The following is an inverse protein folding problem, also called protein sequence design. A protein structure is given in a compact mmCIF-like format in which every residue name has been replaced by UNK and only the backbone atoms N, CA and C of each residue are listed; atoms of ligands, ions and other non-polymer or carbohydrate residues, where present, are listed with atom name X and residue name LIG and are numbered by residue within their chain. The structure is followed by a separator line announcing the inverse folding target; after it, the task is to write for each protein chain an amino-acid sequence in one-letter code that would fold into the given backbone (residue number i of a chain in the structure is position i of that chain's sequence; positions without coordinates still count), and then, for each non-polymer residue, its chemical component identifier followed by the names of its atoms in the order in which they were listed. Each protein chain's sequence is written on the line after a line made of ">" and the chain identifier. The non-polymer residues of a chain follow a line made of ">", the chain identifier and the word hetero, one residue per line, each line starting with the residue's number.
data_IF_763077137678
#
_entry.id   IF_763077137678
#
_cell.length_a   1.000
_cell.length_b   1.000
_cell.length_c   1.000
_cell.angle_alpha   90.00
_cell.angle_beta   90.00
_cell.angle_gamma   90.00
#
_symmetry.space_group_name_H-M   'P 1'
#
loop_
_entity.id
_entity.type
_entity.pdbx_description
1 polymer ?
#
# COMPACT_ATOMS: atom_id res chain seq x y z
N UNK A 1 -12.05 10.03 23.81
CA UNK A 1 -11.15 10.30 23.01
C UNK A 1 -9.87 9.06 23.77
N UNK A 2 -9.77 8.31 22.94
CA UNK A 2 -8.59 7.02 23.90
C UNK A 2 -7.46 7.34 24.17
N UNK A 3 -6.97 7.80 25.28
CA UNK A 3 -5.39 8.13 25.41
C UNK A 3 -4.76 6.98 25.50
N UNK A 4 -5.31 5.91 25.18
CA UNK A 4 -4.12 4.70 24.82
C UNK A 4 -4.31 3.67 23.69
N UNK A 5 -4.40 4.01 22.59
CA UNK A 5 -5.05 3.47 21.33
C UNK A 5 -3.62 2.18 21.28
N UNK A 6 -4.24 1.34 20.18
CA UNK A 6 -2.90 0.12 19.93
C UNK A 6 -2.38 1.09 18.69
N UNK A 7 -1.25 0.38 18.69
CA UNK A 7 -0.16 0.83 17.48
C UNK A 7 -0.98 1.03 15.70
N UNK A 8 -1.87 0.07 15.55
CA UNK A 8 -2.66 0.21 14.79
C UNK A 8 -4.45 0.33 14.96
N UNK A 9 -5.60 0.56 14.78
CA UNK A 9 -7.10 0.51 14.41
C UNK A 9 -7.66 0.91 13.51
N UNK A 10 -8.79 0.56 13.51
CA UNK A 10 -9.93 1.33 12.15
C UNK A 10 -11.28 1.54 13.02
N UNK A 11 -12.02 2.04 11.72
CA UNK A 11 -12.79 2.48 11.76
C UNK A 11 -14.07 2.47 10.88
N UNK A 12 -15.12 2.17 10.67
CA UNK A 12 -16.04 1.54 9.66
C UNK A 12 -17.55 1.77 9.83
N UNK A 13 -17.65 2.59 8.87
CA UNK A 13 -18.92 3.16 8.46
C UNK A 13 -19.55 2.66 7.19
N UNK A 14 -20.99 2.16 8.10
CA UNK A 14 -22.10 1.43 7.08
C UNK A 14 -22.57 2.79 6.54
N UNK A 15 -22.63 2.92 5.16
CA UNK A 15 -23.07 4.11 4.14
C UNK A 15 -24.31 3.65 3.63
N UNK A 16 -25.03 5.52 3.86
CA UNK A 16 -26.45 5.57 3.75
C UNK A 16 -26.53 5.74 2.63
N UNK A 17 -27.14 4.85 1.47
CA UNK A 17 -27.47 5.20 -0.08
C UNK A 17 -28.59 6.36 0.07
N UNK A 18 -28.67 7.67 -0.05
CA UNK A 18 -30.35 8.40 0.02
C UNK A 18 -30.04 8.88 -1.16
N UNK A 19 -29.58 8.65 -2.18
CA UNK A 19 -29.77 9.29 -3.76
C UNK A 19 -30.10 7.80 -4.83
N UNK A 20 -29.63 6.91 -3.71
CA UNK A 20 -30.38 5.45 -4.46
C UNK A 20 -29.54 5.46 -5.99
N UNK A 21 -28.23 5.65 -5.68
CA UNK A 21 -27.02 5.90 -6.61
C UNK A 21 -26.88 4.42 -7.03
N UNK A 22 -26.06 3.49 -5.85
CA UNK A 22 -26.15 2.35 -5.64
C UNK A 22 -26.49 1.03 -6.70
N UNK A 23 -26.10 0.45 -7.79
CA UNK A 23 -26.38 -0.30 -8.27
C UNK A 23 -26.29 -1.65 -7.70
N UNK A 24 -25.85 -1.65 -6.79
CA UNK A 24 -25.14 -3.08 -5.93
C UNK A 24 -25.62 -3.06 -4.82
N UNK A 25 -26.44 -4.69 -4.18
CA UNK A 25 -27.40 -4.98 -3.41
C UNK A 25 -27.05 -5.27 -2.40
N UNK A 26 -25.53 -5.02 -1.97
CA UNK A 26 -25.49 -5.45 -0.72
C UNK A 26 -24.50 -3.83 -0.50
N UNK A 27 -24.49 -3.72 1.44
CA UNK A 27 -24.36 -2.62 2.36
C UNK A 27 -23.21 -2.25 1.66
N UNK A 28 -22.88 -0.97 1.53
CA UNK A 28 -21.90 0.29 1.71
C UNK A 28 -21.41 0.63 2.40
N UNK A 29 -19.80 0.35 2.76
CA UNK A 29 -18.69 0.34 4.06
C UNK A 29 -17.91 1.54 3.48
N UNK A 30 -17.50 2.19 4.45
CA UNK A 30 -15.88 3.08 4.54
C UNK A 30 -15.26 2.46 5.44
N UNK A 31 -14.36 2.13 5.74
CA UNK A 31 -13.30 1.71 6.65
C UNK A 31 -12.07 2.57 6.63
N UNK A 32 -11.30 2.67 7.40
CA UNK A 32 -10.43 3.60 7.84
C UNK A 32 -9.42 2.68 8.59
N UNK A 33 -8.32 2.01 7.89
CA UNK A 33 -7.15 1.74 8.95
C UNK A 33 -5.78 2.83 9.14
N UNK A 34 -5.90 3.06 10.31
CA UNK A 34 -5.26 4.12 10.70
C UNK A 34 -3.66 3.65 11.68
N UNK A 35 -2.53 4.29 11.36
CA UNK A 35 -1.18 3.76 11.41
C UNK A 35 -0.05 5.00 11.93
N UNK A 36 -0.96 5.65 12.20
CA UNK A 36 0.54 7.24 12.89
C UNK A 36 0.17 6.59 14.35
N UNK A 37 1.34 6.36 14.54
CA UNK A 37 2.38 6.29 15.79
C UNK A 37 2.04 7.15 16.60
N UNK A 38 1.61 6.98 17.88
CA UNK A 38 1.50 7.72 19.07
C UNK A 38 0.43 8.70 18.72
N UNK A 39 -0.30 8.44 17.87
CA UNK A 39 -1.84 9.20 17.61
C UNK A 39 -2.61 8.87 18.29
N UNK A 40 -3.47 9.96 18.68
CA UNK A 40 -4.99 10.05 19.58
C UNK A 40 -6.04 10.20 18.53
N UNK A 41 -7.07 9.00 18.65
CA UNK A 41 -8.15 9.31 18.28
C UNK A 41 -9.27 10.08 18.55
N UNK A 42 -9.85 10.65 18.13
CA UNK A 42 -11.39 11.50 18.99
C UNK A 42 -13.02 11.06 18.08
N UNK A 43 -13.74 10.21 18.09
CA UNK A 43 -15.10 10.35 17.65
C UNK A 43 -16.00 11.57 17.52
N UNK A 44 -16.39 12.00 16.81
CA UNK A 44 -17.58 12.79 17.04
C UNK A 44 -18.65 12.95 15.94
N UNK A 45 -19.16 14.12 15.88
CA UNK A 45 -19.85 14.56 14.63
C UNK A 45 -19.50 15.98 14.01
N UNK A 46 -19.66 16.71 13.12
CA UNK A 46 -19.80 17.53 12.67
C UNK A 46 -21.28 17.85 11.51
N UNK A 47 -21.35 19.01 11.78
CA UNK A 47 -22.45 19.61 10.02
C UNK A 47 -21.77 19.75 9.08
N UNK A 48 -22.62 19.49 7.84
CA UNK A 48 -21.99 19.61 6.67
C UNK A 48 -23.12 20.34 5.71
N UNK A 49 -22.89 21.11 4.87
CA UNK A 49 -23.90 21.56 3.78
C UNK A 49 -24.28 20.55 3.04
N UNK A 50 -25.33 19.90 2.94
CA UNK A 50 -25.64 18.79 2.15
C UNK A 50 -26.26 19.46 1.09
N UNK A 51 -25.85 19.01 -0.64
CA UNK A 51 -26.55 19.17 -1.29
C UNK A 51 -25.97 20.61 -1.98
N UNK A 52 -26.06 20.71 -3.65
CA UNK A 52 -26.01 22.11 -3.85
C UNK A 52 -27.22 22.74 -3.99
N UNK A 53 -26.86 23.71 -3.40
CA UNK A 53 -27.64 24.92 -2.75
C UNK A 53 -28.91 25.31 -1.82
N UNK A 54 -29.00 23.83 -1.31
CA UNK A 54 -30.26 23.48 -0.33
C UNK A 54 -30.81 24.23 0.58
N UNK A 55 -29.04 24.49 1.22
CA UNK A 55 -29.07 24.92 2.59
C UNK A 55 -29.78 24.01 3.70
N UNK A 56 -29.60 22.49 3.57
CA UNK A 56 -29.84 21.36 4.26
C UNK A 56 -28.28 21.39 5.17
N UNK A 57 -28.90 21.19 6.30
CA UNK A 57 -28.07 20.60 7.00
C UNK A 57 -28.06 19.14 7.33
N UNK A 58 -26.99 18.47 7.44
CA UNK A 58 -26.27 17.18 7.76
C UNK A 58 -25.77 16.96 8.96
N UNK A 59 -25.41 16.18 9.57
CA UNK A 59 -24.81 15.84 10.78
C UNK A 59 -24.23 14.88 10.60
N UNK A 60 -22.58 14.59 10.21
CA UNK A 60 -22.30 13.29 10.05
C UNK A 60 -21.39 13.03 10.79
N UNK A 61 -20.89 11.23 11.37
CA UNK A 61 -19.87 10.98 11.95
C UNK A 61 -18.37 11.66 11.08
N UNK A 62 -17.68 12.11 12.48
CA UNK A 62 -16.28 12.30 12.02
C UNK A 62 -15.17 11.47 13.08
N UNK A 63 -14.57 11.16 12.45
CA UNK A 63 -12.28 10.73 13.01
C UNK A 63 -11.72 12.23 13.41
N UNK A 64 -11.20 12.54 14.29
CA UNK A 64 -10.08 13.23 13.96
C UNK A 64 -9.01 12.37 14.43
N UNK A 65 -7.92 12.59 14.07
CA UNK A 65 -6.48 11.42 14.62
C UNK A 65 -5.74 13.25 15.06
N UNK A 66 -4.62 12.80 16.15
CA UNK A 66 -4.27 13.86 16.97
C UNK A 66 -2.75 13.55 17.31
N UNK A 67 -1.52 14.31 16.69
CA UNK A 67 -0.19 13.85 18.05
C UNK A 67 -0.24 15.15 18.66
N UNK A 68 0.45 15.08 19.95
CA UNK A 68 1.20 16.14 20.33
C UNK A 68 2.61 15.50 21.03
N UNK A 69 3.62 16.18 20.74
CA UNK A 69 5.00 16.04 21.48
C UNK A 69 5.12 17.64 22.20
N UNK A 70 5.77 17.46 23.38
CA UNK A 70 6.50 18.83 24.12
C UNK A 70 7.83 18.58 23.47
N UNK A 71 8.75 18.18 22.57
CA UNK A 71 9.79 17.97 22.20
C UNK A 71 9.67 18.81 20.40
N UNK A 72 10.98 19.67 20.50
CA UNK A 72 10.79 19.61 19.25
C UNK A 72 12.08 19.53 18.20
N UNK A 73 11.97 19.00 17.02
CA UNK A 73 10.50 19.72 16.10
C UNK A 73 9.52 18.76 16.20
N UNK A 74 7.91 18.99 16.37
CA UNK A 74 7.08 17.78 16.23
C UNK A 74 6.78 17.66 14.56
N UNK A 75 8.06 16.87 14.00
CA UNK A 75 8.13 16.13 12.85
C UNK A 75 7.01 14.82 12.82
N UNK A 76 5.94 14.87 12.11
CA UNK A 76 4.57 13.74 12.14
C UNK A 76 4.24 13.59 10.65
N UNK A 77 4.40 12.50 10.51
CA UNK A 77 3.44 12.19 9.21
C UNK A 77 2.17 11.01 9.73
N UNK A 78 1.24 11.68 9.33
CA UNK A 78 -0.18 10.76 8.99
C UNK A 78 -0.40 10.04 8.14
N UNK A 79 -0.67 8.38 8.62
CA UNK A 79 -1.11 7.46 7.55
C UNK A 79 -1.90 6.53 7.82
N UNK A 80 -3.09 6.50 7.21
CA UNK A 80 -4.16 6.10 6.68
C UNK A 80 -4.30 5.01 5.56
N UNK A 81 -4.96 4.26 5.47
CA UNK A 81 -5.83 3.77 4.55
C UNK A 81 -7.04 3.15 4.39
N UNK A 82 -7.85 3.72 3.41
CA UNK A 82 -9.57 4.35 3.33
C UNK A 82 -9.38 2.98 2.28
N UNK A 83 -10.53 2.47 2.56
CA UNK A 83 -11.22 1.29 2.09
C UNK A 83 -12.67 1.39 1.47
N UNK A 84 -13.40 1.63 0.81
CA UNK A 84 -14.32 1.55 0.31
C UNK A 84 -14.62 0.21 0.21
N UNK A 85 -15.67 -0.83 0.30
CA UNK A 85 -16.27 -1.85 0.26
C UNK A 85 -17.38 -2.47 -0.23
N UNK A 86 -18.11 -3.69 -0.95
CA UNK A 86 -19.80 -4.12 -0.52
C UNK A 86 -19.10 -4.86 -0.28
N UNK A 87 -20.01 -5.12 0.90
CA UNK A 87 -20.12 -6.89 1.19
C UNK A 87 -19.26 -7.21 2.42
N UNK A 88 -17.74 -7.58 1.72
CA UNK A 88 -16.78 -7.83 2.25
C UNK A 88 -15.79 -7.10 2.00
N UNK A 89 -14.53 -7.17 2.96
CA UNK A 89 -13.32 -6.02 2.92
C UNK A 89 -12.89 -6.89 1.96
N UNK A 90 -12.27 -5.80 1.21
CA UNK A 90 -10.74 -6.35 -0.18
C UNK A 90 -9.57 -6.42 0.54
N UNK A 91 -9.12 -5.65 2.18
CA UNK A 91 -8.52 -5.38 3.22
C UNK A 91 -7.80 -6.91 4.14
N UNK A 92 -7.16 -7.90 3.58
CA UNK A 92 -7.05 -8.46 4.98
C UNK A 92 -6.26 -8.31 6.22
N UNK A 93 -5.17 -7.50 5.76
CA UNK A 93 -3.91 -6.89 7.09
C UNK A 93 -3.74 -5.78 6.19
N UNK A 94 -3.30 -4.33 7.37
CA UNK A 94 -2.60 -3.65 7.25
C UNK A 94 -1.81 -3.21 8.53
N UNK A 95 -0.21 -3.15 7.88
CA UNK A 95 0.88 -2.95 8.71
C UNK A 95 2.09 -1.82 8.49
N UNK A 96 2.26 -1.41 9.66
CA UNK A 96 3.23 -0.46 8.90
C UNK A 96 4.79 -1.55 9.47
N UNK A 97 5.55 -1.37 8.50
CA UNK A 97 6.86 -1.70 8.54
C UNK A 97 7.87 -1.20 8.96
N UNK A 98 9.34 -1.60 9.17
CA UNK A 98 10.14 -0.77 9.62
C UNK A 98 10.83 -0.05 8.73
N UNK A 99 11.79 1.00 8.74
CA UNK A 99 12.20 1.72 7.73
C UNK A 99 13.79 2.03 8.79
N UNK A 100 14.58 1.68 7.37
CA UNK A 100 16.30 2.57 8.07
C UNK A 100 16.35 2.66 7.04
N UNK A 101 17.73 3.93 7.21
CA UNK A 101 18.38 4.71 5.99
C UNK A 101 20.32 4.10 6.38
N UNK A 102 20.76 3.48 5.72
CA UNK A 102 21.79 2.74 5.94
C UNK A 102 21.26 1.78 6.99
N UNK A 103 22.59 1.78 7.86
CA UNK A 103 22.59 0.97 9.19
C UNK A 103 21.87 2.05 10.28
N UNK A 104 20.99 2.48 9.79
CA UNK A 104 20.35 3.68 11.20
C UNK A 104 18.95 3.32 10.45
N UNK A 105 18.14 2.79 11.96
CA UNK A 105 16.87 3.05 12.15
C UNK A 105 16.69 4.47 11.18
N UNK A 106 15.29 4.90 10.81
CA UNK A 106 15.09 6.45 9.75
C UNK A 106 14.95 7.07 11.16
N UNK A 107 15.74 8.55 11.04
CA UNK A 107 15.60 9.48 11.86
C UNK A 107 14.01 10.06 11.33
N UNK A 108 13.54 9.92 12.95
CA UNK A 108 12.42 10.88 13.07
C UNK A 108 11.08 10.03 12.23
N UNK A 109 9.56 10.33 12.03
CA UNK A 109 8.52 10.07 11.55
C UNK A 109 8.27 10.17 9.68
N UNK A 110 9.64 10.93 9.51
CA UNK A 110 9.44 11.07 8.13
C UNK A 110 9.50 10.28 7.07
N UNK A 111 10.61 8.96 7.26
CA UNK A 111 10.25 8.16 6.46
C UNK A 111 9.39 6.97 7.15
N UNK A 112 8.33 6.45 5.98
CA UNK A 112 6.95 5.41 5.88
C UNK A 112 7.04 4.45 5.22
N UNK A 113 6.74 3.28 5.92
CA UNK A 113 6.42 2.06 5.00
C UNK A 113 5.16 1.65 5.19
N UNK A 114 4.13 1.15 4.28
CA UNK A 114 3.15 -0.03 4.74
C UNK A 114 3.11 -1.16 3.95
N UNK A 115 2.38 -2.33 4.40
CA UNK A 115 2.08 -3.29 3.84
C UNK A 115 0.48 -3.29 4.05
N UNK A 116 0.21 -3.88 2.68
CA UNK A 116 -1.34 -3.95 2.84
C UNK A 116 -1.76 -5.51 2.20
N UNK A 117 -2.04 -6.76 2.77
CA UNK A 117 -2.76 -7.60 2.31
C UNK A 117 -3.95 -7.65 1.69
N UNK A 118 -4.42 -8.11 0.31
CA UNK A 118 -5.21 -7.83 0.36
C UNK A 118 -5.77 -9.30 0.54
N UNK A 119 -7.45 -9.55 0.49
CA UNK A 119 -8.13 -10.80 0.34
C UNK A 119 -8.00 -11.62 -0.79
N UNK A 120 -7.61 -11.07 -1.72
CA UNK A 120 -7.47 -11.39 -3.16
C UNK A 120 -5.94 -12.30 -2.88
N UNK A 121 -4.71 -12.04 -1.96
CA UNK A 121 -3.58 -12.47 -1.61
C UNK A 121 -2.51 -11.80 -2.31
N UNK A 122 -2.79 -10.48 -2.87
CA UNK A 122 -1.70 -9.60 -3.36
C UNK A 122 -1.25 -8.48 -2.04
N UNK A 123 0.10 -8.43 -2.41
CA UNK A 123 0.59 -7.79 -1.45
C UNK A 123 0.92 -6.35 -2.00
N UNK A 124 0.11 -5.35 -1.53
CA UNK A 124 1.01 -3.70 -1.91
C UNK A 124 1.62 -3.23 -0.76
N UNK A 125 3.24 -2.68 -1.30
CA UNK A 125 3.91 -1.93 -0.46
C UNK A 125 3.69 -0.76 -0.96
N UNK A 126 3.59 0.39 -0.10
CA UNK A 126 3.96 1.76 -0.43
C UNK A 126 4.71 2.21 0.79
N UNK A 127 6.11 2.80 0.40
CA UNK A 127 6.86 3.96 1.48
C UNK A 127 7.00 5.01 0.84
N UNK A 128 7.47 6.02 1.44
CA UNK A 128 7.77 7.26 0.98
C UNK A 128 9.38 7.22 2.27
N UNK A 129 10.53 7.17 1.37
CA UNK A 129 11.72 7.38 2.10
C UNK A 129 12.06 9.01 2.52
N UNK A 130 10.80 10.05 2.91
CA UNK A 130 11.10 11.44 2.52
C UNK A 130 12.35 12.39 1.59
N UNK A 131 12.30 13.47 1.62
CA UNK A 131 13.37 13.97 0.74
C UNK A 131 14.39 13.40 0.61
N UNK A 132 14.88 13.36 -0.84
CA UNK A 132 15.50 12.93 -1.43
C UNK A 132 16.88 13.44 -1.66
N UNK A 133 16.57 15.06 -1.77
CA UNK A 133 17.57 16.56 -2.68
C UNK A 133 18.66 15.72 -2.35
N UNK A 134 19.32 15.12 -1.56
CA UNK A 134 21.10 14.89 -1.58
C UNK A 134 20.92 13.39 -2.40
N UNK A 135 21.72 13.27 -3.41
CA UNK A 135 21.60 12.22 -4.49
C UNK A 135 22.94 10.85 -3.31
N UNK A 136 23.50 11.29 -2.18
CA UNK A 136 24.56 10.59 -1.43
C UNK A 136 23.35 10.06 -0.37
N UNK A 137 21.99 10.21 -0.37
CA UNK A 137 21.06 9.69 0.88
C UNK A 137 20.92 8.41 0.75
N UNK A 138 21.16 7.51 1.94
CA UNK A 138 21.65 6.26 1.81
C UNK A 138 19.80 5.35 1.12
N UNK A 139 20.48 4.13 0.93
CA UNK A 139 19.63 3.31 0.26
C UNK A 139 18.27 3.21 1.85
N UNK A 140 16.40 3.52 1.39
CA UNK A 140 15.90 3.14 2.32
C UNK A 140 15.92 1.26 2.22
N UNK A 141 16.20 0.75 3.33
CA UNK A 141 16.02 -0.68 3.55
C UNK A 141 14.08 -0.71 4.50
N UNK A 142 13.64 -1.46 3.58
CA UNK A 142 12.01 -1.78 4.70
C UNK A 142 12.29 -3.47 5.09
N UNK A 143 11.58 -3.37 6.60
CA UNK A 143 11.78 -4.28 7.02
C UNK A 143 11.03 -6.28 6.38
N UNK A 144 10.25 -5.65 5.27
CA UNK A 144 10.59 -7.16 4.51
C UNK A 144 11.12 -7.12 3.56
N UNK A 145 12.48 -6.51 3.67
CA UNK A 145 13.49 -6.73 2.84
C UNK A 145 13.72 -6.14 1.42
N UNK A 146 13.03 -5.44 1.28
CA UNK A 146 13.08 -4.29 0.03
C UNK A 146 13.91 -3.36 0.26
N UNK A 147 14.57 -2.77 -0.58
CA UNK A 147 15.49 -1.84 -0.93
C UNK A 147 14.92 -0.49 -1.81
N UNK A 148 15.16 0.68 -1.63
CA UNK A 148 14.43 1.64 -2.47
C UNK A 148 15.42 2.33 -2.50
N UNK A 149 16.04 3.02 -3.69
CA UNK A 149 16.45 4.20 -3.90
C UNK A 149 15.72 5.48 -4.88
N UNK A 150 14.39 6.15 -4.09
CA UNK A 150 13.24 6.39 -4.56
C UNK A 150 12.74 7.12 -3.58
N UNK A 151 12.15 8.40 -3.97
CA UNK A 151 11.64 9.38 -2.87
C UNK A 151 10.04 8.89 -2.45
N UNK A 152 9.37 7.76 -3.57
CA UNK A 152 8.57 7.01 -2.92
C UNK A 152 8.24 5.96 -4.11
N UNK A 153 7.65 4.64 -3.22
CA UNK A 153 7.47 3.18 -4.30
C UNK A 153 5.97 3.22 -3.70
N UNK A 154 5.11 2.45 -4.74
CA UNK A 154 4.63 1.68 -4.55
C UNK A 154 4.84 0.50 -5.52
N UNK A 155 4.71 -1.03 -4.68
CA UNK A 155 5.07 -1.95 -5.15
C UNK A 155 3.61 -3.05 -4.96
N UNK A 156 3.66 -4.06 -6.26
CA UNK A 156 2.43 -5.04 -6.08
C UNK A 156 2.87 -6.37 -6.33
N UNK A 157 2.69 -7.08 -5.14
CA UNK A 157 3.57 -8.27 -5.46
C UNK A 157 2.27 -9.28 -5.59
N UNK A 158 2.11 -10.43 -6.22
CA UNK A 158 1.95 -11.32 -6.34
C UNK A 158 2.67 -12.76 -6.04
N UNK A 159 2.17 -13.19 -4.86
CA UNK A 159 2.92 -14.30 -3.72
C UNK A 159 4.19 -14.25 -3.62
N UNK A 160 4.99 -13.41 -3.50
CA UNK A 160 5.79 -12.84 -3.02
C UNK A 160 6.60 -12.23 -4.25
N UNK A 161 6.30 -12.22 -5.54
CA UNK A 161 6.72 -11.90 -6.63
C UNK A 161 6.28 -10.56 -6.91
N UNK A 162 6.91 -9.60 -7.41
CA UNK A 162 6.59 -8.24 -8.02
C UNK A 162 6.23 -8.31 -9.13
N UNK A 163 4.85 -7.84 -9.20
CA UNK A 163 3.72 -8.02 -10.55
C UNK A 163 3.64 -6.34 -11.00
N UNK A 164 3.85 -5.48 -9.85
CA UNK A 164 3.99 -4.23 -10.14
C UNK A 164 5.08 -2.85 -9.19
N UNK A 165 5.89 -2.00 -10.22
CA UNK A 165 6.53 -1.69 -9.21
C UNK A 165 6.20 -0.33 -10.39
N UNK A 166 6.17 1.14 -9.42
CA UNK A 166 6.18 2.79 -9.36
C UNK A 166 7.38 3.34 -8.47
N UNK A 167 8.25 3.90 -9.21
CA UNK A 167 9.28 4.60 -8.38
C UNK A 167 8.99 5.72 -8.59
N UNK A 168 8.72 7.04 -7.49
CA UNK A 168 8.94 8.37 -7.89
C UNK A 168 10.21 9.33 -7.26
N UNK A 169 10.35 9.61 -8.24
CA UNK A 169 11.71 10.73 -8.33
C UNK A 169 13.45 9.78 -7.70
N UNK A 170 13.34 8.84 -8.38
CA UNK A 170 13.91 7.81 -8.06
C UNK A 170 14.48 6.74 -9.33
N UNK A 171 15.57 6.04 -9.08
CA UNK A 171 16.37 5.20 -9.53
C UNK A 171 16.67 3.31 -9.35
N UNK A 172 16.60 3.28 -8.60
CA UNK A 172 16.60 1.60 -7.77
C UNK A 172 15.29 1.29 -7.10
N UNK A 173 15.02 0.01 -7.21
CA UNK A 173 14.43 -1.18 -6.28
C UNK A 173 14.92 -2.53 -6.46
N UNK A 174 14.77 -3.04 -5.01
CA UNK A 174 15.52 -4.22 -5.52
C UNK A 174 14.34 -5.61 -3.79
N UNK A 175 14.44 -6.20 -4.33
CA UNK A 175 13.83 -7.40 -3.38
C UNK A 175 14.56 -8.73 -2.93
N UNK A 176 13.73 -9.28 -2.01
CA UNK A 176 14.57 -11.25 -2.58
C UNK A 176 13.94 -11.49 -4.18
N UNK A 177 12.98 -11.14 -4.73
CA UNK A 177 12.69 -11.64 -5.64
C UNK A 177 13.06 -11.12 -7.47
N UNK A 178 13.92 -9.81 -6.78
CA UNK A 178 14.10 -8.90 -8.78
C UNK A 178 14.72 -7.73 -8.02
N UNK A 179 15.22 -6.78 -9.35
CA UNK A 179 15.40 -5.80 -9.21
C UNK A 179 15.42 -4.84 -10.56
N UNK A 180 15.43 -3.61 -9.94
CA UNK A 180 15.65 -2.52 -10.90
C UNK A 180 16.33 -0.95 -10.86
N UNK A 181 17.10 -0.85 -11.81
CA UNK A 181 18.08 0.25 -11.68
C UNK A 181 17.67 0.76 -13.13
N UNK A 182 17.81 2.55 -12.94
CA UNK A 182 17.64 3.28 -13.83
C UNK A 182 19.21 4.31 -13.93
N UNK A 183 19.32 4.68 -15.52
CA UNK A 183 20.29 5.66 -15.74
C UNK A 183 20.22 7.25 -14.75
N UNK A 184 20.24 7.31 -13.52
CA UNK A 184 19.84 8.36 -12.91
C UNK A 184 18.39 8.23 -12.11
N UNK A 185 17.93 9.56 -11.77
CA UNK A 185 16.93 9.97 -11.02
C UNK A 185 16.11 10.29 -12.28
N UNK A 186 14.70 9.13 -12.24
CA UNK A 186 13.71 9.16 -13.17
C UNK A 186 12.73 10.00 -12.04
N UNK A 187 11.65 11.00 -12.44
CA UNK A 187 10.38 11.71 -11.99
C UNK A 187 9.29 10.56 -11.73
N UNK A 188 9.03 9.42 -12.52
CA UNK A 188 7.95 8.39 -12.64
C UNK A 188 8.92 7.47 -13.22
N UNK A 189 9.10 6.50 -12.70
CA UNK A 189 9.28 4.93 -13.63
C UNK A 189 8.17 4.07 -13.16
N UNK A 190 7.35 3.12 -14.17
CA UNK A 190 6.82 2.39 -13.93
C UNK A 190 6.46 1.06 -14.99
N UNK A 191 6.31 0.08 -14.22
CA UNK A 191 6.32 -1.42 -14.80
C UNK A 191 5.77 -2.04 -14.22
N UNK A 192 4.88 -2.93 -15.34
CA UNK A 192 4.26 -4.40 -14.97
C UNK A 192 5.01 -5.54 -14.91
N UNK A 193 4.82 -6.44 -14.51
CA UNK A 193 5.49 -7.89 -14.63
C UNK A 193 4.35 -9.11 -15.09
N UNK A 194 3.68 -9.71 -16.10
CA UNK A 194 3.12 -10.25 -16.45
C UNK A 194 4.11 -12.05 -16.25
N UNK A 195 2.96 -13.14 -16.76
CA UNK A 195 3.86 -14.19 -16.58
C UNK A 195 5.08 -14.29 -17.50
N UNK A 196 4.94 -13.61 -19.04
CA UNK A 196 6.10 -14.08 -19.89
C UNK A 196 6.42 -12.68 -20.58
N UNK A 197 6.17 -11.29 -19.73
CA UNK A 197 6.67 -10.23 -20.29
C UNK A 197 7.08 -8.93 -18.98
N UNK A 198 8.02 -8.12 -19.42
CA UNK A 198 8.02 -7.17 -18.10
C UNK A 198 7.44 -5.92 -19.14
N UNK A 199 6.41 -4.93 -18.85
CA UNK A 199 6.27 -3.84 -19.65
C UNK A 199 6.45 -2.75 -19.39
N UNK A 200 7.23 -1.73 -19.57
CA UNK A 200 7.27 -0.59 -19.06
C UNK A 200 5.97 0.58 -19.34
N UNK A 201 5.43 1.32 -18.65
CA UNK A 201 4.20 1.47 -18.20
C UNK A 201 4.46 3.23 -18.42
N UNK A 202 5.40 3.63 -17.73
CA UNK A 202 5.89 4.76 -17.57
C UNK A 202 7.24 5.18 -17.45
N UNK A 203 8.06 6.11 -18.31
CA UNK A 203 9.12 6.20 -18.18
C UNK A 203 10.16 5.79 -19.56
N UNK A 204 11.47 5.93 -19.63
CA UNK A 204 12.02 5.92 -20.66
C UNK A 204 12.85 4.57 -20.29
N UNK A 205 12.61 3.64 -21.34
CA UNK A 205 12.93 2.06 -22.00
C UNK A 205 14.44 2.19 -21.95
N UNK A 206 15.09 3.55 -22.59
CA UNK A 206 16.45 3.43 -22.60
C UNK A 206 17.28 3.98 -21.48
N UNK A 207 16.28 4.50 -20.31
CA UNK A 207 16.81 5.04 -19.34
C UNK A 207 17.38 3.37 -17.99
N UNK A 208 17.01 2.75 -18.85
CA UNK A 208 16.77 1.07 -17.75
C UNK A 208 18.43 0.29 -18.00
N UNK A 209 19.21 0.70 -16.79
CA UNK A 209 20.24 -0.49 -16.78
C UNK A 209 20.29 -1.98 -16.76
N UNK A 210 19.24 -2.07 -15.86
CA UNK A 210 19.01 -3.22 -15.40
C UNK A 210 17.46 -3.68 -14.67
N UNK A 211 17.11 -4.60 -15.32
CA UNK A 211 15.41 -5.25 -15.20
C UNK A 211 15.55 -6.46 -15.17
N UNK A 212 15.73 -7.21 -13.54
CA UNK A 212 15.75 -8.62 -13.51
C UNK A 212 14.45 -8.91 -12.30
N UNK A 213 13.00 -9.44 -13.10
CA UNK A 213 11.99 -9.92 -12.24
C UNK A 213 11.93 -11.44 -12.23
N UNK A 214 11.82 -11.90 -10.96
CA UNK A 214 10.94 -13.31 -10.80
C UNK A 214 9.60 -13.25 -11.07
N UNK A 215 9.05 -14.14 -11.82
CA UNK A 215 8.06 -14.64 -12.53
C UNK A 215 7.03 -16.14 -11.08
N UNK A 216 6.14 -15.53 -10.72
CA UNK A 216 5.42 -16.41 -10.05
C UNK A 216 4.91 -17.23 -10.46
N UNK A 217 5.21 -18.51 -10.13
CA UNK A 217 5.25 -19.65 -11.03
C UNK A 217 3.87 -21.05 -10.73
N UNK A 218 2.87 -20.25 -10.01
CA UNK A 218 1.96 -20.95 -8.96
C UNK A 218 0.90 -21.92 -10.05
N UNK A 219 0.72 -21.74 -11.10
CA UNK A 219 0.15 -22.89 -12.43
C UNK A 219 0.34 -23.62 -13.04
N UNK A 220 1.91 -24.51 -13.23
CA UNK A 220 2.68 -25.08 -13.83
C UNK A 220 2.29 -26.31 -12.92
N UNK A 221 2.15 -26.91 -12.23
CA UNK A 221 2.12 -28.37 -11.89
C UNK A 221 0.63 -28.93 -11.29
N UNK A 222 -0.81 -28.12 -12.03
CA UNK A 222 -1.87 -28.94 -11.76
C UNK A 222 -2.28 -30.33 -13.00
N UNK A 223 -1.33 -30.49 -13.57
CA UNK A 223 -1.19 -31.21 -14.74
C UNK A 223 -0.21 -32.40 -14.86
N UNK A 224 -0.15 -33.32 -13.93
CA UNK A 224 -0.19 -34.68 -13.81
C UNK A 224 -1.41 -35.84 -13.45
N UNK A 225 -1.59 -36.41 -14.75
CA UNK A 225 -2.11 -37.66 -14.84
C UNK A 225 -3.21 -38.30 -13.64
N UNK A 226 -4.48 -38.55 -14.03
CA UNK A 226 -5.09 -39.44 -14.02
C UNK A 226 -4.49 -40.38 -15.12
N UNK A 227 -4.16 -41.48 -14.65
CA UNK A 227 -3.95 -42.95 -15.23
C UNK A 227 -5.01 -43.85 -15.32
N UNK A 228 -5.63 -44.49 -16.20
CA UNK A 228 -6.66 -44.68 -16.05
C UNK A 228 -6.12 -46.60 -15.49
N UNK A 229 -6.83 -47.22 -14.47
CA UNK A 229 -7.14 -48.29 -14.14
C UNK A 229 -7.80 -49.48 -15.11
N UNK A 230 -6.93 -49.63 -15.62
CA UNK A 230 -7.12 -51.04 -16.83
C UNK A 230 -7.29 -52.28 -15.27
N UNK A 231 -7.76 -52.54 -14.66
CA UNK A 231 -8.03 -53.64 -14.36
C UNK A 231 -9.83 -54.44 -14.61
N UNK A 232 -9.98 -55.37 -15.35
CA UNK A 232 -8.86 -56.92 -15.72
C UNK A 232 -10.09 -57.85 -15.88
N UNK A 233 -10.92 -58.33 -16.52
CA UNK A 233 -11.81 -59.37 -16.92
C UNK A 233 -11.13 -60.85 -16.49
N UNK A 234 -11.84 -61.54 -15.63
CA UNK A 234 -12.00 -62.70 -14.93
C UNK A 234 -12.78 -63.06 -13.91
#
# INVERSE_FOLDING_TARGET
>A
MDPNPQASWSVDWAIDDRLKLASISHPIHLRLHELTQGAIPALGECWIAGGQFSGHEEWIPRLMVRRQSTDEPLTSTFISVIEPYAGRPTIRSVKRLDVSMGNSPARDEQAVAIQIETASGETVVYADAADRSDPAAPVCQLGNGMAVEARALVAVAREGNPARIALFDGKRFSSGHGEVSLKGIQPVFEIEKNTNETKILRGDPEGVEKMALEVSIANRFKLKRKIPEECGES
#
